data_IF_035676887680
#
_entry.id   IF_035676887680
#
_cell.length_a   1.000
_cell.length_b   1.000
_cell.length_c   1.000
_cell.angle_alpha   90.00
_cell.angle_beta   90.00
_cell.angle_gamma   90.00
#
_symmetry.space_group_name_H-M   'P 1'
#
loop_
_entity.id
_entity.type
_entity.pdbx_description
1 polymer ?
#
# COMPACT_ATOMS: atom_id res chain seq x y z
N UNK A 1 -5.04 -3.92 4.78
CA UNK A 1 -4.12 -4.36 3.52
C UNK A 1 -2.70 -4.88 3.53
N UNK A 2 -2.25 -5.86 3.36
CA UNK A 2 -1.24 -6.04 4.01
C UNK A 2 0.01 -6.06 2.36
N UNK A 3 1.10 -4.95 2.34
CA UNK A 3 2.05 -5.04 1.14
C UNK A 3 3.16 -5.24 1.40
N UNK A 4 3.95 -5.45 0.46
CA UNK A 4 5.17 -5.65 0.41
C UNK A 4 5.94 -4.67 -0.65
N UNK A 5 7.14 -3.74 -0.05
CA UNK A 5 8.18 -2.98 -0.69
C UNK A 5 8.98 -3.67 -1.32
N UNK A 6 9.35 -3.63 -2.65
CA UNK A 6 10.52 -3.63 -3.33
C UNK A 6 12.03 -4.44 -2.83
N UNK A 7 12.52 -4.14 -1.67
CA UNK A 7 13.58 -4.38 -0.59
C UNK A 7 13.07 -5.40 0.30
N UNK A 8 11.88 -6.03 0.56
CA UNK A 8 11.27 -7.46 0.73
C UNK A 8 10.54 -6.97 2.19
N UNK A 9 10.47 -5.93 2.33
CA UNK A 9 9.88 -5.35 4.01
C UNK A 9 8.34 -5.47 3.69
N UNK A 10 7.23 -5.67 4.75
CA UNK A 10 6.26 -5.62 4.66
C UNK A 10 5.62 -4.48 5.72
N UNK A 11 4.49 -4.21 5.46
CA UNK A 11 3.76 -3.34 6.08
C UNK A 11 1.92 -3.50 5.66
N UNK A 12 1.48 -3.04 6.47
CA UNK A 12 0.34 -2.44 6.83
C UNK A 12 -0.57 -1.11 6.26
N UNK A 13 -1.23 -0.86 5.49
CA UNK A 13 -2.41 0.16 5.00
C UNK A 13 -3.54 0.43 5.22
N UNK A 14 -4.54 0.97 6.02
CA UNK A 14 -5.46 0.75 6.71
C UNK A 14 -6.17 2.01 6.37
N UNK A 15 -5.30 2.96 5.69
CA UNK A 15 -6.43 4.65 5.39
C UNK A 15 -5.93 4.57 3.85
N UNK A 16 -6.77 5.64 3.27
CA UNK A 16 -6.92 5.78 2.02
C UNK A 16 -7.85 4.92 0.80
N UNK A 17 -8.00 2.93 1.47
CA UNK A 17 -9.06 2.76 0.88
C UNK A 17 -10.58 3.02 1.03
N UNK A 18 -10.87 3.63 -0.42
CA UNK A 18 -12.31 3.44 -0.36
C UNK A 18 -13.39 2.72 -0.45
N UNK A 19 -14.62 2.54 -0.37
CA UNK A 19 -15.04 1.42 0.20
C UNK A 19 -15.42 0.53 -0.97
N UNK A 20 -15.31 1.09 -2.56
CA UNK A 20 -14.96 0.12 -3.06
C UNK A 20 -13.97 -0.86 -3.47
N UNK A 21 -12.79 -0.59 -3.05
CA UNK A 21 -10.92 -1.05 -2.55
C UNK A 21 -11.36 -2.23 -1.60
N UNK A 22 -12.58 -1.94 -0.42
CA UNK A 22 -12.50 -2.66 0.76
C UNK A 22 -13.73 -3.84 0.25
N UNK A 23 -14.18 -4.15 -0.58
CA UNK A 23 -15.25 -4.81 -1.24
C UNK A 23 -14.83 -5.68 -2.50
N UNK A 24 -13.95 -4.46 -3.30
CA UNK A 24 -13.19 -5.83 -3.75
C UNK A 24 -11.94 -5.06 -3.78
N UNK A 25 -11.00 -6.15 -2.83
CA UNK A 25 -9.50 -5.83 -2.81
C UNK A 25 -8.57 -5.78 -3.84
N UNK A 26 -7.61 -5.05 -4.32
CA UNK A 26 -6.30 -5.08 -5.28
C UNK A 26 -6.14 -6.72 -5.38
N UNK A 27 -5.81 -7.71 -6.59
CA UNK A 27 -5.47 -9.18 -6.58
C UNK A 27 -3.78 -9.00 -6.08
N UNK A 28 -3.79 -10.21 -5.11
CA UNK A 28 -2.67 -10.16 -4.45
C UNK A 28 -1.58 -10.11 -6.15
N UNK A 29 -0.85 -9.53 -5.99
CA UNK A 29 0.80 -9.21 -6.78
C UNK A 29 0.62 -8.01 -7.62
N UNK A 30 -0.46 -6.98 -7.64
CA UNK A 30 -0.84 -5.97 -8.54
C UNK A 30 0.10 -4.86 -7.37
N UNK A 31 0.71 -3.93 -8.38
CA UNK A 31 1.06 -3.13 -8.05
C UNK A 31 0.30 -2.18 -7.55
N UNK A 32 0.80 -0.99 -6.18
CA UNK A 32 -0.14 0.42 -5.52
C UNK A 32 0.76 1.21 -5.76
N UNK A 33 -0.22 2.77 -5.85
CA UNK A 33 0.58 3.89 -5.52
C UNK A 33 -0.37 4.41 -3.87
N UNK A 34 0.96 4.29 -2.86
CA UNK A 34 0.46 4.66 -1.77
C UNK A 34 1.82 6.10 -1.56
N UNK A 35 1.34 7.19 -0.37
CA UNK A 35 2.04 7.80 -0.08
C UNK A 35 2.29 7.86 1.16
N UNK A 36 3.46 8.46 2.26
CA UNK A 36 3.39 8.27 3.17
C UNK A 36 4.39 9.47 4.14
N UNK A 37 4.44 10.27 4.89
CA UNK A 37 4.74 11.32 5.56
C UNK A 37 6.38 10.84 5.77
N UNK A 38 6.44 9.80 6.86
CA UNK A 38 8.20 9.85 6.60
C UNK A 38 8.64 7.97 6.72
N UNK A 39 9.81 7.70 6.85
CA UNK A 39 10.15 6.41 7.31
C UNK A 39 10.56 5.99 8.45
N UNK A 40 10.65 5.22 8.79
CA UNK A 40 10.96 4.14 10.72
C UNK A 40 12.27 4.51 9.99
N UNK A 41 13.60 4.10 11.40
CA UNK A 41 14.60 4.10 11.20
C UNK A 41 14.91 2.57 10.67
N UNK A 42 14.21 1.35 10.83
CA UNK A 42 14.55 0.47 9.72
C UNK A 42 13.91 0.69 7.94
N UNK A 43 13.09 1.79 8.04
CA UNK A 43 13.08 1.87 6.51
C UNK A 43 11.72 1.75 6.59
N UNK A 44 10.34 1.51 7.20
CA UNK A 44 9.04 1.07 7.19
C UNK A 44 8.11 2.69 6.32
N UNK A 45 7.35 2.68 5.69
CA UNK A 45 6.36 4.11 5.59
C UNK A 45 5.82 4.19 6.69
N UNK A 46 5.71 5.30 7.17
CA UNK A 46 4.97 5.23 8.64
C UNK A 46 3.60 6.33 8.24
N UNK A 47 2.65 5.86 8.55
CA UNK A 47 1.25 6.17 8.20
C UNK A 47 0.94 6.49 6.48
N UNK A 48 0.87 5.15 6.06
CA UNK A 48 0.90 5.12 4.73
C UNK A 48 -0.38 4.82 4.17
N UNK A 49 -0.57 5.62 3.38
CA UNK A 49 -2.29 6.14 2.71
C UNK A 49 -2.13 5.49 1.51
N UNK A 50 -3.07 4.50 1.17
CA UNK A 50 -3.48 4.10 -0.23
C UNK A 50 -4.01 5.28 -1.21
N UNK A 51 -3.23 5.54 -2.36
CA UNK A 51 -3.69 6.29 -3.56
C UNK A 51 -4.59 6.02 -4.42
N UNK A 52 -4.20 4.54 -5.34
CA UNK A 52 -4.39 4.15 -6.48
C UNK A 52 -4.19 2.58 -6.62
N UNK A 53 -4.65 1.85 -6.98
CA UNK A 53 -3.85 0.43 -7.98
C UNK A 53 -3.05 1.51 -9.23
N UNK A 54 -1.82 0.75 -9.06
CA UNK A 54 -1.19 0.73 -10.73
C UNK A 54 -1.64 -0.38 -11.68
N UNK A 55 -2.32 0.11 -12.90
CA UNK A 55 -2.31 -1.14 -14.12
C UNK A 55 -1.60 -1.32 -14.75
N UNK A 56 -1.43 -2.70 -14.55
CA UNK A 56 -0.01 -3.09 -15.66
C UNK A 56 -0.81 -2.59 -16.70
N UNK A 57 -0.68 -2.16 -17.47
CA UNK A 57 -0.77 -2.37 -19.25
C UNK A 57 0.22 -3.48 -19.56
#
# INVERSE_FOLDING_TARGET
MQCRLKNGREFYIGSGLKDADRVSPPKIGQQITFKYQKLTVHGVPRHPVFLRVRSSE
#
